data_IF_881184968453
#
_entry.id   IF_881184968453
#
_cell.length_a   1.000
_cell.length_b   1.000
_cell.length_c   1.000
_cell.angle_alpha   90.00
_cell.angle_beta   90.00
_cell.angle_gamma   90.00
#
_symmetry.space_group_name_H-M   'P 1'
#
loop_
_entity.id
_entity.type
_entity.pdbx_description
1 polymer ?
#
# COMPACT_ATOMS: atom_id res chain seq x y z
N UNK A 1 -2.84 -14.14 -8.98
CA UNK A 1 -1.97 -13.00 -9.14
C UNK A 1 -1.83 -12.24 -7.82
N UNK A 2 -0.51 -11.45 -8.33
CA UNK A 2 -0.21 -10.67 -6.46
C UNK A 2 -0.13 -9.19 -6.92
N UNK A 3 -1.11 -8.53 -6.09
CA UNK A 3 -1.55 -6.99 -6.37
C UNK A 3 -0.74 -6.45 -5.44
N UNK A 4 -0.25 -5.12 -5.64
CA UNK A 4 0.99 -4.33 -4.80
C UNK A 4 0.23 -2.89 -5.62
N UNK A 5 0.75 -1.91 -4.03
CA UNK A 5 0.16 -0.61 -3.97
C UNK A 5 2.11 -0.24 -4.14
N UNK A 6 2.25 0.62 -4.95
CA UNK A 6 4.00 0.86 -4.80
C UNK A 6 3.66 2.34 -5.73
N UNK A 7 5.02 3.28 -5.50
CA UNK A 7 5.33 3.99 -6.29
C UNK A 7 5.80 4.31 -7.52
N UNK A 8 5.00 4.76 -8.60
CA UNK A 8 5.81 5.12 -9.89
C UNK A 8 5.94 6.10 -10.78
N UNK A 9 7.42 6.70 -10.75
CA UNK A 9 8.04 7.73 -11.52
C UNK A 9 7.50 8.25 -12.65
N UNK A 10 7.37 9.56 -11.97
CA UNK A 10 6.69 10.32 -13.21
C UNK A 10 7.60 11.86 -13.29
N UNK A 11 7.57 12.52 -14.46
CA UNK A 11 7.96 13.93 -14.38
C UNK A 11 9.54 13.62 -15.04
N UNK A 12 10.12 14.99 -14.47
CA UNK A 12 11.52 15.28 -16.07
C UNK A 12 12.55 14.75 -14.91
N UNK A 13 13.19 14.59 -15.50
CA UNK A 13 15.10 14.07 -15.07
C UNK A 13 15.47 15.29 -14.09
N UNK A 14 15.54 15.35 -12.75
CA UNK A 14 15.52 16.44 -11.96
C UNK A 14 14.10 17.01 -11.18
N UNK A 15 13.33 16.30 -11.38
CA UNK A 15 12.29 16.78 -11.17
C UNK A 15 10.94 16.13 -10.83
N UNK A 16 11.15 15.28 -9.77
CA UNK A 16 10.38 13.78 -9.80
C UNK A 16 8.56 14.18 -9.16
N UNK A 17 7.92 13.17 -9.52
CA UNK A 17 6.90 13.20 -9.19
C UNK A 17 6.13 11.72 -9.37
N UNK A 18 5.88 11.17 -8.20
CA UNK A 18 5.43 10.35 -7.96
C UNK A 18 4.02 9.48 -8.12
N UNK A 19 3.29 8.63 -8.87
CA UNK A 19 2.11 8.35 -8.21
C UNK A 19 2.30 7.09 -7.78
N UNK A 20 0.88 7.24 -6.78
CA UNK A 20 0.86 6.38 -5.70
C UNK A 20 0.00 5.33 -6.41
N UNK A 21 0.25 3.98 -7.39
CA UNK A 21 -0.56 2.97 -8.05
C UNK A 21 -0.55 1.73 -7.78
N UNK A 22 -1.61 1.20 -8.21
CA UNK A 22 -2.11 -0.47 -7.55
C UNK A 22 -2.05 -0.84 -9.19
N UNK A 23 -0.87 -2.32 -9.00
CA UNK A 23 -0.50 -2.67 -10.17
C UNK A 23 -0.14 -4.49 -9.71
N UNK A 24 0.03 -4.87 -10.90
CA UNK A 24 0.28 -6.56 -10.22
C UNK A 24 2.07 -6.61 -10.29
N UNK A 25 2.46 -7.19 -9.14
CA UNK A 25 3.74 -7.62 -8.68
C UNK A 25 4.90 -7.35 -10.35
N UNK A 26 4.21 -8.18 -11.16
CA UNK A 26 5.43 -8.13 -12.60
C UNK A 26 5.13 -7.39 -13.56
N UNK A 27 3.75 -6.29 -13.39
CA UNK A 27 4.15 -5.17 -14.08
C UNK A 27 5.04 -3.94 -13.85
N UNK A 28 5.82 -3.40 -15.08
CA UNK A 28 7.21 -2.51 -14.94
C UNK A 28 6.46 -1.17 -13.94
N UNK A 29 7.45 -1.18 -13.12
CA UNK A 29 7.30 -0.45 -12.41
C UNK A 29 6.86 1.58 -12.77
N UNK A 30 7.26 1.72 -14.04
CA UNK A 30 6.52 3.24 -14.14
C UNK A 30 5.51 2.21 -15.90
N UNK A 31 5.37 1.58 -15.58
CA UNK A 31 4.76 1.16 -16.92
C UNK A 31 3.21 1.05 -16.27
N UNK A 32 2.38 0.12 -17.08
CA UNK A 32 0.57 0.00 -16.33
C UNK A 32 0.55 -0.26 -15.10
N UNK A 33 -0.51 0.04 -14.97
CA UNK A 33 -1.13 0.03 -13.59
C UNK A 33 -2.57 -0.18 -13.22
N UNK A 34 -3.20 -0.65 -12.51
CA UNK A 34 -4.54 -1.06 -12.50
C UNK A 34 -5.33 0.28 -12.10
N UNK A 35 -4.77 0.81 -11.12
CA UNK A 35 -5.88 1.97 -10.10
C UNK A 35 -4.70 3.04 -10.12
N UNK A 36 -4.84 4.56 -9.93
CA UNK A 36 -4.06 5.79 -8.97
C UNK A 36 -4.90 5.81 -8.41
N UNK A 37 -4.38 5.74 -6.75
CA UNK A 37 -5.21 5.63 -5.70
C UNK A 37 -4.18 7.40 -4.89
N UNK A 38 -3.46 7.55 -5.27
CA UNK A 38 -2.37 9.01 -4.96
C UNK A 38 -1.45 9.33 -5.61
N UNK A 39 -0.83 10.61 -5.26
CA UNK A 39 -0.01 11.00 -6.05
C UNK A 39 1.42 11.63 -4.71
N UNK A 40 2.79 11.82 -4.75
CA UNK A 40 3.83 12.34 -4.25
C UNK A 40 3.92 13.55 -4.71
N UNK A 41 4.52 14.62 -4.20
CA UNK A 41 4.88 15.68 -4.95
C UNK A 41 6.40 15.63 -3.57
N UNK A 42 7.41 15.54 -3.93
CA UNK A 42 8.80 15.81 -2.88
C UNK A 42 9.43 16.89 -2.98
N UNK A 43 9.08 17.69 -4.35
CA UNK A 43 9.28 18.95 -4.37
C UNK A 43 8.90 20.22 -3.82
N UNK A 44 8.05 20.21 -3.41
CA UNK A 44 7.38 21.00 -2.44
C UNK A 44 7.72 21.03 -0.97
N UNK A 45 7.58 22.53 -0.30
CA UNK A 45 8.00 21.86 1.66
C UNK A 45 7.23 23.04 1.98
N UNK A 46 6.41 21.88 2.74
CA UNK A 46 6.54 20.66 3.04
C UNK A 46 6.00 19.59 2.15
N UNK A 47 6.39 18.20 1.98
CA UNK A 47 5.93 17.54 0.62
C UNK A 47 4.30 17.10 0.64
N UNK A 48 4.18 17.07 -0.80
CA UNK A 48 2.56 17.07 -0.79
C UNK A 48 2.32 15.64 -1.07
N UNK A 49 1.44 15.33 -0.67
CA UNK A 49 0.67 14.31 -0.64
C UNK A 49 -0.43 13.75 -0.55
N UNK A 50 -1.03 13.23 -1.78
CA UNK A 50 -2.62 13.00 -1.96
C UNK A 50 -3.19 12.00 -2.03
N UNK A 51 -3.91 11.25 -1.09
CA UNK A 51 -4.03 9.83 -1.24
C UNK A 51 -5.92 9.65 -1.19
N UNK A 52 -6.30 8.82 -1.99
CA UNK A 52 -7.80 8.57 -2.16
C UNK A 52 -8.00 7.12 -1.08
N UNK A 53 -8.53 7.61 0.23
CA UNK A 53 -8.32 7.00 1.28
C UNK A 53 -9.26 5.71 1.12
N UNK A 54 -10.40 5.87 0.48
CA UNK A 54 -11.39 5.07 0.77
C UNK A 54 -10.76 3.85 -0.66
N UNK A 55 -10.20 3.90 -1.77
CA UNK A 55 -9.56 3.01 -2.77
C UNK A 55 -8.25 2.63 -2.19
N UNK A 56 -7.86 3.23 -1.36
CA UNK A 56 -6.67 2.63 -0.91
C UNK A 56 -7.26 1.35 0.12
N UNK A 57 -7.79 2.08 1.15
CA UNK A 57 -8.57 0.75 2.05
C UNK A 57 -9.18 -0.56 1.28
N UNK A 58 -9.91 0.17 0.10
CA UNK A 58 -10.68 -1.29 -0.46
C UNK A 58 -9.03 -2.33 -1.15
N UNK A 59 -8.55 -1.50 -1.92
CA UNK A 59 -7.36 -2.35 -2.41
C UNK A 59 -7.11 -3.32 -1.29
N UNK A 60 -6.20 -2.83 -0.11
CA UNK A 60 -5.65 -3.30 1.04
C UNK A 60 -6.51 -4.62 1.69
N UNK A 61 -7.73 -4.06 1.68
CA UNK A 61 -8.40 -5.24 1.78
C UNK A 61 -9.10 -6.54 1.28
N UNK A 62 -8.85 -6.02 -0.31
CA UNK A 62 -9.13 -7.58 -1.33
C UNK A 62 -7.63 -8.14 -1.69
N UNK A 63 -6.67 -7.87 -0.44
CA UNK A 63 -5.07 -8.63 -0.56
C UNK A 63 -3.83 -7.66 -1.10
N UNK A 64 -4.23 -6.56 -1.89
CA UNK A 64 -2.81 -5.64 -2.36
C UNK A 64 -2.34 -5.43 -1.01
N UNK A 65 -0.65 -5.75 -1.61
CA UNK A 65 0.30 -5.70 -0.56
C UNK A 65 0.80 -3.98 -0.74
N UNK A 66 0.96 -3.11 0.24
CA UNK A 66 1.78 -1.51 -0.18
C UNK A 66 3.06 -2.10 -0.08
N UNK A 67 4.14 -1.36 -0.25
CA UNK A 67 5.70 -1.11 -0.71
C UNK A 67 5.84 -0.91 0.79
N UNK A 68 6.72 -0.74 0.77
CA UNK A 68 7.59 -0.17 2.21
C UNK A 68 6.95 1.53 2.03
N UNK A 69 7.47 2.08 1.42
CA UNK A 69 7.32 3.77 0.80
C UNK A 69 6.02 4.14 1.22
N UNK A 70 5.17 3.07 0.72
CA UNK A 70 3.82 3.37 0.49
C UNK A 70 2.49 2.73 1.78
N UNK A 71 3.31 2.24 2.76
CA UNK A 71 3.07 1.68 4.12
C UNK A 71 3.54 2.68 4.73
N UNK A 72 4.86 3.31 4.87
CA UNK A 72 4.76 4.63 5.21
C UNK A 72 3.84 5.95 5.40
N UNK A 73 3.68 6.38 4.01
CA UNK A 73 2.81 7.39 3.92
C UNK A 73 1.12 6.83 4.49
N UNK A 74 0.74 5.72 4.60
CA UNK A 74 -0.65 5.23 4.64
C UNK A 74 -0.54 5.53 6.48
N UNK A 75 0.32 5.00 7.17
CA UNK A 75 0.62 5.12 8.54
C UNK A 75 0.89 6.66 8.91
N UNK A 76 1.28 7.78 8.37
CA UNK A 76 1.34 9.06 8.53
C UNK A 76 0.06 9.61 7.98
N UNK A 77 -0.48 9.47 7.02
CA UNK A 77 -1.69 9.91 6.46
C UNK A 77 -3.04 9.14 6.76
N UNK A 78 -3.47 7.94 7.00
CA UNK A 78 -4.61 7.28 8.25
C UNK A 78 -3.77 6.30 9.15
N UNK A 79 -3.49 7.50 10.61
CA UNK A 79 -2.87 6.42 11.22
C UNK A 79 -3.67 5.12 12.14
N UNK A 80 -3.25 4.13 12.17
CA UNK A 80 -3.73 3.03 13.03
C UNK A 80 -4.32 1.84 12.08
N UNK A 81 -4.55 2.46 10.96
CA UNK A 81 -5.09 1.44 10.28
C UNK A 81 -4.09 0.44 9.59
N UNK A 82 -3.03 0.53 9.46
CA UNK A 82 -2.11 -0.96 8.87
C UNK A 82 -1.84 -1.41 10.25
N UNK A 83 -1.47 -0.76 11.18
CA UNK A 83 -1.48 -1.71 12.47
C UNK A 83 -2.82 -2.61 12.75
N UNK A 84 -3.61 -1.79 12.81
CA UNK A 84 -5.09 -2.96 13.14
C UNK A 84 -5.56 -3.98 12.15
N UNK A 85 -5.15 -3.91 10.84
CA UNK A 85 -4.92 -4.67 9.80
C UNK A 85 -4.06 -6.32 10.22
N UNK A 86 -2.51 -5.64 10.86
CA UNK A 86 -1.39 -6.27 11.02
C UNK A 86 -2.40 -7.52 12.03
N UNK A 87 -2.78 -6.67 13.45
CA UNK A 87 -3.26 -7.30 14.54
C UNK A 87 -4.21 -8.25 14.38
N UNK A 88 -5.07 -7.92 13.35
CA UNK A 88 -6.34 -8.78 13.20
C UNK A 88 -5.44 -10.26 12.09
N UNK A 89 -4.35 -9.71 11.27
CA UNK A 89 -3.89 -11.24 10.79
C UNK A 89 -3.11 -11.99 11.89
N UNK A 90 -2.47 -11.45 12.97
CA UNK A 90 -1.84 -12.19 13.85
C UNK A 90 -2.73 -12.72 15.07
N UNK A 91 -3.94 -12.49 15.26
CA UNK A 91 -5.19 -13.16 15.77
C UNK A 91 -5.67 -14.42 15.05
N UNK A 92 -5.68 -13.56 13.49
CA UNK A 92 -6.16 -15.03 13.18
C UNK A 92 -5.35 -16.31 12.93
N UNK A 93 -3.92 -16.27 13.04
CA UNK A 93 -2.92 -16.94 12.79
C UNK A 93 -2.69 -17.93 14.26
N UNK A 94 -3.16 -17.08 15.11
CA UNK A 94 -2.99 -17.82 16.63
C UNK A 94 -4.36 -18.70 16.69
N UNK A 95 -5.50 -17.92 16.13
CA UNK A 95 -6.39 -18.89 16.46
C UNK A 95 -6.38 -20.24 15.42
N UNK A 96 -5.85 -19.70 14.20
CA UNK A 96 -5.49 -21.22 13.61
C UNK A 96 -4.51 -22.16 14.10
N UNK A 97 -3.51 -21.28 14.68
CA UNK A 97 -2.49 -22.89 15.49
C UNK A 97 -3.16 -23.30 16.78
N UNK A 98 -4.04 -22.69 17.37
CA UNK A 98 -4.44 -23.45 18.39
C UNK A 98 -5.60 -24.45 18.19
N UNK A 99 -6.50 -24.13 16.81
CA UNK A 99 -6.90 -25.24 15.89
C UNK A 99 -6.52 -25.98 16.10
N UNK A 100 -5.35 -26.06 15.22
CA UNK A 100 -4.36 -27.46 14.74
C UNK A 100 -3.82 -27.75 16.50
N UNK A 101 -3.55 -27.38 17.00
CA UNK A 101 -3.15 -28.31 18.42
C UNK A 101 -4.39 -29.11 19.29
N UNK A 102 -5.54 -28.59 18.93
CA UNK A 102 -6.52 -28.85 19.71
C UNK A 102 -7.52 -30.21 18.78
N UNK A 103 -6.76 -29.99 17.79
CA UNK A 103 -7.12 -31.42 16.52
C UNK A 103 -5.74 -32.51 16.73
N UNK A 104 -5.03 -32.26 17.34
CA UNK A 104 -3.79 -33.47 17.75
C UNK A 104 -4.06 -33.95 18.89
#
# INVERSE_FOLDING_TARGET
MSVVIRLARHGRKKMPFYRMVVADKEMPRDGRYLELVGTVNPLTNPETVTIKEDRIKHWIEVGALPSHTVAQVIKRDIPGYLEEKEGKRLERKKALRAKRKAKK
#
